data_IF_800951327303
#
_entry.id   IF_800951327303
#
_cell.length_a   1.000
_cell.length_b   1.000
_cell.length_c   1.000
_cell.angle_alpha   90.00
_cell.angle_beta   90.00
_cell.angle_gamma   90.00
#
_symmetry.space_group_name_H-M   'P 1'
#
loop_
_entity.id
_entity.type
_entity.pdbx_description
1 polymer ?
#
# COMPACT_ATOMS: atom_id res chain seq x y z
N UNK A 1 -25.47 -6.84 7.23
CA UNK A 1 -23.77 -7.53 7.12
C UNK A 1 -23.09 -8.68 6.79
N UNK A 2 -24.19 -10.11 6.78
CA UNK A 2 -24.53 -11.52 7.00
C UNK A 2 -23.79 -11.71 5.36
N UNK A 3 -24.52 -11.37 4.10
CA UNK A 3 -24.75 -11.49 2.68
C UNK A 3 -23.75 -11.04 2.13
N UNK A 4 -22.47 -9.94 2.70
CA UNK A 4 -21.04 -9.68 1.82
C UNK A 4 -20.14 -10.29 2.47
N UNK A 5 -20.13 -11.28 3.75
CA UNK A 5 -19.27 -11.84 3.53
C UNK A 5 -19.13 -13.63 2.95
N UNK A 6 -20.39 -13.73 3.07
CA UNK A 6 -20.55 -15.31 2.46
C UNK A 6 -20.22 -14.80 0.73
N UNK A 7 -20.09 -13.62 -0.07
CA UNK A 7 -20.03 -13.44 -1.75
C UNK A 7 -18.49 -13.84 -1.06
N UNK A 8 -17.51 -13.08 -0.20
CA UNK A 8 -16.31 -12.92 -0.27
C UNK A 8 -15.39 -14.40 0.08
N UNK A 9 -16.17 -15.19 0.49
CA UNK A 9 -15.62 -16.71 0.61
C UNK A 9 -15.97 -17.71 -0.28
N UNK A 10 -16.67 -17.24 -1.44
CA UNK A 10 -17.25 -17.71 -2.55
C UNK A 10 -18.63 -18.84 -2.18
N UNK A 11 -18.98 -18.67 -0.79
CA UNK A 11 -20.43 -19.86 -0.64
C UNK A 11 -21.22 -19.16 -1.40
N UNK A 12 -22.59 -20.22 -2.02
CA UNK A 12 -23.02 -20.44 -2.58
C UNK A 12 -24.68 -19.57 -1.81
N UNK A 13 -24.76 -18.09 -2.62
CA UNK A 13 -25.41 -17.50 -1.74
C UNK A 13 -27.41 -17.95 -2.11
N UNK A 14 -28.04 -18.17 -1.04
CA UNK A 14 -29.56 -18.32 -1.03
C UNK A 14 -30.50 -17.48 -1.88
N UNK A 15 -31.76 -18.25 -2.41
CA UNK A 15 -31.91 -17.59 -3.63
C UNK A 15 -32.31 -16.22 -3.42
N UNK A 16 -32.97 -15.79 -2.32
CA UNK A 16 -33.50 -14.74 -1.61
C UNK A 16 -32.34 -13.70 -1.51
N UNK A 17 -31.46 -14.06 -1.22
CA UNK A 17 -30.14 -12.96 -1.00
C UNK A 17 -29.63 -12.62 -2.97
N UNK A 18 -30.07 -14.07 -3.51
CA UNK A 18 -29.28 -13.01 -4.74
C UNK A 18 -30.40 -12.66 -5.46
N UNK A 19 -31.65 -12.64 -5.09
CA UNK A 19 -32.53 -11.78 -5.58
C UNK A 19 -32.84 -10.19 -5.21
N UNK A 20 -32.05 -10.58 -3.51
CA UNK A 20 -32.01 -9.15 -3.19
C UNK A 20 -31.01 -8.36 -3.47
N UNK A 21 -30.13 -9.07 -3.69
CA UNK A 21 -28.90 -8.25 -4.35
C UNK A 21 -28.93 -7.72 -6.51
N UNK A 22 -29.59 -8.74 -6.85
CA UNK A 22 -29.75 -8.36 -8.20
C UNK A 22 -31.17 -6.97 -7.87
N UNK A 23 -31.74 -6.93 -7.19
CA UNK A 23 -32.38 -5.74 -7.44
C UNK A 23 -31.52 -4.76 -6.55
N UNK A 24 -30.73 -4.71 -5.26
CA UNK A 24 -29.79 -3.56 -5.11
C UNK A 24 -29.08 -2.89 -6.45
N UNK A 25 -28.51 -4.20 -6.86
CA UNK A 25 -27.54 -4.00 -7.90
C UNK A 25 -28.34 -3.38 -9.04
N UNK A 26 -29.33 -3.65 -9.36
CA UNK A 26 -30.67 -2.46 -10.58
C UNK A 26 -30.27 -1.15 -10.48
N UNK A 27 -30.56 -0.93 -8.78
CA UNK A 27 -30.70 0.11 -8.16
C UNK A 27 -29.53 1.13 -8.39
N UNK A 28 -28.62 0.66 -8.50
CA UNK A 28 -27.33 1.33 -8.83
C UNK A 28 -26.34 1.10 -10.30
N UNK A 29 -26.92 1.14 -11.09
CA UNK A 29 -27.05 1.20 -12.57
C UNK A 29 -27.58 2.49 -12.75
N UNK A 30 -26.22 3.41 -12.41
CA UNK A 30 -26.18 4.72 -13.12
C UNK A 30 -25.05 4.68 -13.81
N UNK A 31 -25.57 5.06 -15.52
CA UNK A 31 -24.74 4.58 -16.68
C UNK A 31 -23.96 5.40 -16.68
N UNK A 32 -22.73 5.97 -15.54
CA UNK A 32 -22.32 7.02 -15.66
C UNK A 32 -20.36 6.99 -15.33
N UNK A 33 -19.91 6.02 -14.96
CA UNK A 33 -19.03 5.35 -14.80
C UNK A 33 -17.94 4.09 -15.18
N UNK A 34 -18.59 3.58 -16.38
CA UNK A 34 -18.16 2.68 -17.07
C UNK A 34 -16.53 2.31 -16.81
N UNK A 35 -15.72 3.28 -17.29
CA UNK A 35 -14.06 3.11 -16.62
C UNK A 35 -13.70 3.25 -15.33
N UNK A 36 -14.21 3.66 -14.54
CA UNK A 36 -13.78 3.83 -12.79
C UNK A 36 -14.12 2.11 -11.80
N UNK A 37 -13.26 1.49 -11.77
CA UNK A 37 -12.79 0.50 -10.82
C UNK A 37 -13.66 0.83 -9.57
N UNK A 38 -14.61 0.11 -8.91
CA UNK A 38 -14.80 0.05 -7.76
C UNK A 38 -13.73 -0.51 -6.72
N UNK A 39 -13.95 0.34 -5.50
CA UNK A 39 -13.05 -0.72 -4.57
C UNK A 39 -12.97 -2.24 -3.88
N UNK A 40 -14.22 -2.43 -4.17
CA UNK A 40 -14.46 -4.16 -3.91
C UNK A 40 -13.33 -4.74 -5.71
N UNK A 41 -13.54 -3.95 -7.01
CA UNK A 41 -12.78 -4.68 -8.29
C UNK A 41 -11.68 -4.32 -8.22
N UNK A 42 -10.93 -3.24 -7.53
CA UNK A 42 -9.51 -3.37 -7.27
C UNK A 42 -9.17 -4.26 -6.06
N UNK A 43 -9.84 -4.52 -5.18
CA UNK A 43 -9.24 -5.92 -4.37
C UNK A 43 -8.86 -7.09 -5.24
N UNK A 44 -10.18 -7.37 -6.13
CA UNK A 44 -10.56 -8.61 -6.58
C UNK A 44 -9.14 -8.67 -7.41
N UNK A 45 -9.08 -7.71 -8.43
CA UNK A 45 -8.08 -7.55 -9.53
C UNK A 45 -6.39 -7.84 -8.43
N UNK A 46 -6.01 -7.30 -7.49
CA UNK A 46 -5.23 -7.78 -7.07
C UNK A 46 -4.91 -9.31 -6.19
N UNK A 47 -5.58 -9.62 -5.54
CA UNK A 47 -6.08 -11.01 -5.35
C UNK A 47 -5.42 -11.72 -6.41
N UNK A 48 -5.99 -11.77 -7.48
CA UNK A 48 -5.86 -12.73 -8.51
C UNK A 48 -4.28 -12.59 -8.94
N UNK A 49 -3.97 -11.22 -9.08
CA UNK A 49 -2.31 -10.98 -9.05
C UNK A 49 -1.69 -11.46 -8.63
N UNK A 50 -2.00 -11.39 -7.45
CA UNK A 50 -1.36 -12.16 -5.92
C UNK A 50 -1.43 -13.91 -5.81
N UNK A 51 -2.36 -14.80 -6.43
CA UNK A 51 -2.37 -15.64 -7.01
C UNK A 51 -1.44 -16.00 -8.15
N UNK A 52 -0.79 -14.98 -9.20
CA UNK A 52 -0.08 -15.64 -9.69
C UNK A 52 -1.08 -15.46 -11.52
N UNK A 53 -2.26 -14.95 -11.32
CA UNK A 53 -3.18 -14.97 -12.71
C UNK A 53 -2.19 -13.72 -13.50
N UNK A 54 -2.15 -14.00 -14.90
CA UNK A 54 -1.54 -12.80 -15.61
C UNK A 54 -2.55 -12.16 -15.60
N UNK A 55 -2.30 -10.05 -16.16
CA UNK A 55 -2.82 -9.49 -16.47
C UNK A 55 -4.18 -9.53 -17.64
N UNK A 56 -3.92 -10.49 -18.69
CA UNK A 56 -4.49 -10.73 -19.76
C UNK A 56 -5.54 -11.61 -19.24
N UNK A 57 -5.36 -12.77 -18.09
CA UNK A 57 -6.32 -13.92 -17.77
C UNK A 57 -7.34 -12.83 -16.75
N UNK A 58 -6.59 -12.03 -16.18
CA UNK A 58 -7.32 -11.61 -15.36
C UNK A 58 -8.63 -10.47 -15.52
N UNK A 59 -8.28 -9.55 -16.82
CA UNK A 59 -8.50 -9.46 -17.54
C UNK A 59 -10.36 -9.70 -18.40
N UNK A 60 -9.91 -10.96 -18.51
CA UNK A 60 -11.27 -11.91 -19.16
C UNK A 60 -12.00 -12.20 -18.04
N UNK A 61 -11.71 -12.73 -16.57
CA UNK A 61 -12.18 -13.26 -15.74
C UNK A 61 -13.23 -12.36 -15.20
N UNK A 62 -12.35 -11.21 -15.05
CA UNK A 62 -13.57 -9.93 -14.60
C UNK A 62 -14.07 -8.88 -15.56
N UNK A 63 -14.26 -9.33 -16.55
CA UNK A 63 -14.63 -8.78 -18.21
C UNK A 63 -14.35 -7.26 -18.40
N UNK A 64 -13.36 -6.85 -18.11
CA UNK A 64 -12.70 -5.63 -18.23
C UNK A 64 -11.30 -5.48 -19.07
N UNK A 65 -11.09 -3.89 -19.58
CA UNK A 65 -10.03 -3.97 -20.64
C UNK A 65 -8.78 -4.03 -19.75
N UNK A 66 -7.98 -5.07 -20.72
CA UNK A 66 -6.78 -5.10 -20.27
C UNK A 66 -6.09 -3.74 -19.59
N UNK A 67 -6.41 -2.83 -20.41
CA UNK A 67 -5.29 -1.31 -19.40
C UNK A 67 -5.92 -1.16 -18.38
N UNK A 68 -7.27 -1.18 -18.25
CA UNK A 68 -8.07 -0.95 -16.95
C UNK A 68 -7.36 -2.03 -15.70
N UNK A 69 -7.28 -3.15 -15.86
CA UNK A 69 -6.73 -3.86 -14.99
C UNK A 69 -5.23 -3.62 -14.84
N UNK A 70 -4.61 -3.40 -15.94
CA UNK A 70 -2.77 -2.81 -15.74
C UNK A 70 -3.14 -1.32 -14.78
N UNK A 71 -3.94 -0.57 -15.32
CA UNK A 71 -3.48 0.75 -14.61
C UNK A 71 -4.16 0.57 -12.93
N UNK A 72 -5.05 -0.39 -12.53
CA UNK A 72 -5.25 -0.92 -11.11
C UNK A 72 -4.18 -1.71 -10.55
N UNK A 73 -3.30 -1.80 -11.03
CA UNK A 73 -1.99 -2.73 -10.93
C UNK A 73 -0.75 -1.93 -10.86
N UNK A 74 -0.89 -0.85 -11.47
CA UNK A 74 0.16 0.32 -11.57
C UNK A 74 -0.17 1.59 -10.66
N UNK A 75 -1.49 1.89 -11.13
CA UNK A 75 -1.87 2.34 -9.64
C UNK A 75 -2.32 2.05 -8.31
N UNK A 76 -1.38 0.87 -8.25
CA UNK A 76 -1.32 0.66 -7.03
C UNK A 76 -0.67 1.74 -6.11
N UNK A 77 -1.83 2.31 -5.10
CA UNK A 77 -0.65 3.18 -3.90
C UNK A 77 0.23 2.04 -3.69
N UNK A 78 1.35 2.72 -3.45
CA UNK A 78 2.38 2.09 -2.40
C UNK A 78 1.18 2.07 -1.26
N UNK A 79 1.18 1.75 -0.81
CA UNK A 79 -0.27 1.52 0.30
C UNK A 79 0.29 2.78 1.35
N UNK A 80 -0.57 3.58 1.77
CA UNK A 80 -0.16 4.47 3.02
C UNK A 80 1.07 4.43 3.86
N UNK A 81 0.52 2.66 4.39
CA UNK A 81 1.26 2.01 5.12
C UNK A 81 2.70 1.77 4.31
N UNK A 82 3.04 0.90 3.01
CA UNK A 82 4.40 0.77 2.57
C UNK A 82 4.94 2.14 2.11
N UNK A 83 4.05 3.39 1.97
CA UNK A 83 4.74 4.43 2.00
C UNK A 83 5.50 4.81 3.12
N UNK A 84 4.73 4.69 4.20
CA UNK A 84 5.37 5.47 5.47
C UNK A 84 6.42 4.23 6.18
N UNK A 85 6.05 2.91 5.69
CA UNK A 85 7.36 1.92 6.02
C UNK A 85 8.69 2.44 5.48
N UNK A 86 8.53 3.09 3.82
CA UNK A 86 9.52 3.30 3.35
C UNK A 86 10.04 4.53 3.99
N UNK A 87 9.75 5.36 3.90
CA UNK A 87 9.58 6.65 5.00
C UNK A 87 10.31 6.16 6.21
N UNK A 88 10.15 5.53 7.24
CA UNK A 88 10.83 5.36 8.18
C UNK A 88 11.83 4.03 7.94
N UNK A 89 11.71 3.21 7.04
CA UNK A 89 13.57 2.82 6.95
C UNK A 89 14.31 4.09 6.70
N UNK A 90 14.01 4.51 5.88
CA UNK A 90 14.71 5.77 5.22
C UNK A 90 15.59 6.25 6.10
N UNK A 91 14.66 6.72 7.00
CA UNK A 91 14.93 7.84 8.26
C UNK A 91 15.54 7.13 9.24
N UNK A 92 15.39 5.92 9.20
CA UNK A 92 16.25 4.68 10.40
C UNK A 92 17.67 4.64 10.12
N UNK A 93 17.79 4.54 8.42
CA UNK A 93 19.22 3.96 8.08
C UNK A 93 20.24 5.34 7.48
N UNK A 94 19.18 6.70 8.04
CA UNK A 94 20.01 7.71 7.86
C UNK A 94 20.49 8.13 9.37
N UNK A 95 19.58 7.78 10.42
CA UNK A 95 20.05 7.90 11.68
C UNK A 95 21.01 6.98 12.21
N UNK A 96 20.96 6.05 11.47
CA UNK A 96 22.22 4.93 11.66
C UNK A 96 23.41 5.10 11.03
N UNK A 97 23.32 6.09 10.07
CA UNK A 97 24.82 6.20 9.42
C UNK A 97 25.11 7.28 10.57
N UNK A 98 24.41 8.63 10.51
CA UNK A 98 24.82 9.39 10.90
C UNK A 98 25.61 9.06 12.72
N UNK A 99 24.68 8.14 13.21
CA UNK A 99 25.33 7.71 14.77
C UNK A 99 26.78 6.57 14.64
N UNK A 100 26.66 6.15 13.43
CA UNK A 100 28.06 4.84 13.15
C UNK A 100 29.14 5.99 12.55
N UNK A 101 28.69 7.41 12.13
CA UNK A 101 30.56 8.17 12.15
C UNK A 101 30.59 9.15 13.11
N UNK A 102 29.60 9.29 14.56
CA UNK A 102 30.30 9.48 15.62
C UNK A 102 30.54 8.75 16.45
N UNK A 103 29.83 7.78 16.76
CA UNK A 103 30.45 6.83 18.00
C UNK A 103 31.34 5.98 17.55
N UNK A 104 31.72 5.51 16.00
CA UNK A 104 32.38 4.86 15.80
C UNK A 104 33.63 5.51 15.00
N UNK A 105 32.86 6.25 13.59
CA UNK A 105 34.36 6.63 13.47
C UNK A 105 34.94 8.02 14.15
N UNK A 106 34.25 8.17 15.12
CA UNK A 106 34.60 9.50 15.88
C UNK A 106 34.41 10.96 15.13
N UNK A 107 34.10 11.21 14.37
CA UNK A 107 33.54 11.91 13.57
C UNK A 107 32.80 13.20 14.34
N UNK A 108 33.48 14.58 14.08
CA UNK A 108 32.48 15.55 14.90
C UNK A 108 31.30 15.94 13.83
N UNK A 109 30.32 16.52 14.81
CA UNK A 109 28.96 17.06 13.73
C UNK A 109 29.21 18.06 12.89
N UNK A 110 30.46 19.11 12.65
CA UNK A 110 30.73 19.47 11.24
C UNK A 110 31.30 18.43 10.17
N UNK A 111 32.10 18.13 10.97
CA UNK A 111 32.63 16.59 9.61
C UNK A 111 31.32 16.05 8.52
N UNK A 112 30.61 15.31 9.94
CA UNK A 112 29.49 14.93 8.98
C UNK A 112 28.44 15.83 8.53
N UNK A 113 28.09 16.88 8.89
CA UNK A 113 27.38 17.90 7.79
C UNK A 113 27.85 17.84 7.04
N UNK A 114 29.25 18.16 6.74
CA UNK A 114 30.05 17.94 5.23
C UNK A 114 30.03 16.64 4.47
N UNK A 115 30.17 15.78 4.88
CA UNK A 115 30.24 14.30 4.31
C UNK A 115 28.38 13.84 3.99
N UNK A 116 27.82 13.70 5.32
CA UNK A 116 26.38 13.58 4.64
C UNK A 116 25.33 13.99 4.55
N UNK A 117 25.88 16.10 4.39
CA UNK A 117 25.22 16.74 3.75
C UNK A 117 23.86 17.15 4.40
N UNK A 118 23.42 16.46 6.46
CA UNK A 118 22.49 16.82 6.56
C UNK A 118 22.36 17.77 7.56
N UNK A 119 20.97 18.69 7.65
CA UNK A 119 21.19 19.85 8.66
C UNK A 119 22.00 19.80 10.16
N UNK A 120 22.71 20.26 11.38
CA UNK A 120 22.99 20.10 12.08
C UNK A 120 21.77 19.65 13.11
N UNK A 121 20.87 20.19 13.30
CA UNK A 121 19.83 19.71 13.91
C UNK A 121 19.45 18.10 13.95
N UNK A 122 19.47 17.66 12.55
CA UNK A 122 19.32 16.32 12.02
C UNK A 122 20.15 15.63 12.59
N UNK A 123 21.25 15.85 12.72
CA UNK A 123 22.70 15.27 13.07
C UNK A 123 22.53 15.23 14.47
N UNK A 124 21.99 16.03 15.41
CA UNK A 124 22.10 16.17 16.17
C UNK A 124 20.98 15.38 17.08
N UNK A 125 19.66 15.20 16.23
CA UNK A 125 18.47 14.69 17.10
C UNK A 125 18.36 13.21 16.59
N UNK A 126 19.42 12.98 15.28
CA UNK A 126 19.50 11.30 15.40
C UNK A 126 20.51 10.70 16.14
N UNK A 127 22.03 11.18 16.62
CA UNK A 127 22.38 11.06 17.72
C UNK A 127 22.04 10.96 19.12
N UNK A 128 20.99 11.82 19.67
CA UNK A 128 19.98 11.89 20.90
C UNK A 128 18.68 10.30 20.64
N UNK A 129 18.35 10.82 19.86
CA UNK A 129 17.45 9.43 19.59
C UNK A 129 17.67 8.21 19.73
N UNK A 130 18.92 8.08 19.45
CA UNK A 130 19.86 6.52 20.11
C UNK A 130 20.28 6.02 21.31
N UNK A 131 20.31 7.48 22.22
CA UNK A 131 21.20 7.46 23.45
C UNK A 131 19.51 6.94 24.28
N UNK A 132 18.15 7.49 23.97
CA UNK A 132 17.51 7.00 25.14
C UNK A 132 16.49 5.37 25.52
N UNK A 133 18.00 4.83 25.38
CA UNK A 133 18.28 3.37 26.06
C UNK A 133 17.49 3.59 27.46
N UNK A 134 16.46 3.54 28.43
CA UNK A 134 16.27 3.16 29.29
C UNK A 134 17.12 3.37 30.43
N UNK A 135 17.17 4.00 31.32
CA UNK A 135 17.99 3.42 32.42
C UNK A 135 16.96 3.33 33.88
#
# INVERSE_FOLDING_TARGET
KRIGYAILDGEKLSEADQNYWVKQKAKLNCRRYANRLSDRENRRILKLHSEGMSVSKIARTMGRNYNTVMRALHLQPLSRRDYLTKTELATKEMDERIRNAYFVDGKTIKQIERELRYSPPTITKAIRSGAAGTV
#
